data_IF_967364901478
#
_entry.id   IF_967364901478
#
_cell.length_a   1.000
_cell.length_b   1.000
_cell.length_c   1.000
_cell.angle_alpha   90.00
_cell.angle_beta   90.00
_cell.angle_gamma   90.00
#
_symmetry.space_group_name_H-M   'P 1'
#
loop_
_entity.id
_entity.type
_entity.pdbx_description
1 polymer ?
#
# COMPACT_ATOMS: atom_id res chain seq x y z
N UNK A 1 41.40 -51.84 -35.17
CA UNK A 1 40.62 -52.09 -34.57
C UNK A 1 41.11 -50.86 -33.59
N UNK A 2 39.99 -50.09 -32.96
CA UNK A 2 40.29 -48.98 -32.09
C UNK A 2 39.27 -47.33 -32.96
N UNK A 3 38.15 -47.76 -33.44
CA UNK A 3 37.52 -46.95 -33.09
C UNK A 3 37.49 -45.00 -33.89
N UNK A 4 36.81 -44.78 -34.45
CA UNK A 4 36.07 -43.42 -34.67
C UNK A 4 35.60 -42.89 -34.08
N UNK A 5 35.78 -42.18 -32.95
CA UNK A 5 35.40 -41.05 -31.95
C UNK A 5 35.15 -39.75 -33.01
N UNK A 6 33.76 -40.06 -33.28
CA UNK A 6 32.95 -39.45 -34.22
C UNK A 6 32.59 -38.00 -32.77
N UNK A 7 33.10 -36.97 -32.42
CA UNK A 7 32.64 -36.13 -31.77
C UNK A 7 32.05 -34.97 -32.72
N UNK A 8 30.56 -35.99 -33.27
CA UNK A 8 29.77 -34.62 -33.28
C UNK A 8 28.70 -34.15 -32.20
N UNK A 9 29.99 -32.90 -31.61
CA UNK A 9 28.94 -31.95 -30.48
C UNK A 9 27.70 -31.65 -31.01
N UNK A 10 26.40 -32.24 -30.60
CA UNK A 10 25.20 -31.18 -30.88
C UNK A 10 25.61 -29.85 -30.15
N UNK A 11 26.10 -28.93 -30.68
CA UNK A 11 25.76 -27.82 -30.53
C UNK A 11 24.43 -27.29 -30.83
N UNK A 12 23.43 -27.31 -29.92
CA UNK A 12 22.51 -27.26 -29.69
C UNK A 12 21.76 -25.64 -29.71
N UNK A 13 21.42 -24.69 -30.08
CA UNK A 13 21.49 -23.51 -29.87
C UNK A 13 21.57 -23.13 -28.71
N UNK A 14 22.40 -23.29 -27.92
CA UNK A 14 22.68 -22.50 -26.55
C UNK A 14 22.16 -20.94 -26.54
N UNK A 15 22.39 -20.29 -27.49
CA UNK A 15 22.36 -19.26 -27.56
C UNK A 15 20.81 -18.46 -27.70
N UNK A 16 19.95 -18.91 -28.76
CA UNK A 16 18.66 -19.34 -28.82
C UNK A 16 17.86 -19.86 -27.28
N UNK A 17 18.45 -20.90 -26.43
CA UNK A 17 17.87 -21.14 -25.19
C UNK A 17 18.08 -20.67 -24.37
N UNK A 18 19.17 -19.57 -24.36
CA UNK A 18 19.62 -18.63 -23.35
C UNK A 18 18.70 -17.50 -23.51
N UNK A 19 18.72 -16.89 -24.75
CA UNK A 19 17.64 -15.70 -25.19
C UNK A 19 16.33 -16.02 -24.92
N UNK A 20 15.40 -17.23 -25.09
CA UNK A 20 14.07 -17.65 -24.44
C UNK A 20 14.30 -17.76 -22.87
N UNK A 21 15.29 -18.04 -21.96
CA UNK A 21 15.07 -17.82 -21.15
C UNK A 21 15.07 -16.53 -20.23
N UNK A 22 15.89 -15.86 -20.80
CA UNK A 22 15.87 -14.29 -20.76
C UNK A 22 14.70 -13.48 -20.87
N UNK A 23 13.82 -13.88 -22.23
CA UNK A 23 12.73 -13.44 -22.49
C UNK A 23 12.06 -13.77 -21.42
N UNK A 24 11.68 -14.83 -21.42
CA UNK A 24 10.99 -15.46 -20.15
C UNK A 24 10.51 -15.61 -18.61
N UNK A 25 12.15 -15.18 -18.05
CA UNK A 25 12.62 -14.45 -17.09
C UNK A 25 12.36 -12.91 -17.38
N UNK A 26 12.00 -12.27 -18.28
CA UNK A 26 11.51 -10.57 -18.52
C UNK A 26 10.35 -11.00 -18.41
N UNK A 27 9.16 -11.82 -19.49
CA UNK A 27 7.90 -12.02 -18.80
C UNK A 27 7.43 -11.83 -17.76
N UNK A 28 8.34 -13.52 -16.91
CA UNK A 28 7.73 -13.43 -15.58
C UNK A 28 8.22 -12.05 -14.58
N UNK A 29 9.38 -11.46 -14.41
CA UNK A 29 9.63 -9.79 -13.88
C UNK A 29 8.58 -9.28 -14.00
N UNK A 30 8.06 -9.03 -15.75
CA UNK A 30 6.73 -8.11 -15.82
C UNK A 30 5.30 -8.57 -15.44
N UNK A 31 4.79 -9.87 -15.59
CA UNK A 31 3.85 -9.92 -14.67
C UNK A 31 3.75 -10.11 -13.48
N UNK A 32 4.77 -10.55 -12.80
CA UNK A 32 4.73 -10.30 -11.10
C UNK A 32 4.82 -8.69 -10.92
N UNK A 33 4.74 -7.93 -11.21
CA UNK A 33 5.13 -6.76 -11.81
C UNK A 33 3.92 -6.15 -11.64
N UNK A 34 2.82 -6.88 -12.67
CA UNK A 34 1.74 -6.10 -12.59
C UNK A 34 1.00 -7.20 -11.75
N UNK A 35 1.00 -7.98 -10.81
CA UNK A 35 0.27 -8.79 -9.72
C UNK A 35 -0.26 -7.84 -8.77
N UNK A 36 -1.20 -7.85 -8.56
CA UNK A 36 -1.95 -7.38 -7.43
C UNK A 36 -1.66 -8.77 -6.18
N UNK A 37 -1.20 -9.39 -6.25
CA UNK A 37 -1.72 -10.83 -5.49
C UNK A 37 -0.87 -10.35 -3.90
N UNK A 38 -1.13 -10.87 -3.19
CA UNK A 38 -0.41 -9.95 -1.53
C UNK A 38 0.12 -11.38 -1.30
N UNK A 39 1.27 -11.24 -0.94
CA UNK A 39 2.46 -12.70 -0.54
C UNK A 39 1.50 -12.98 0.79
N UNK A 40 2.16 -14.29 1.63
CA UNK A 40 2.03 -14.36 2.59
C UNK A 40 1.88 -13.63 3.91
N UNK A 41 0.89 -13.09 4.44
CA UNK A 41 1.31 -11.75 5.37
C UNK A 41 1.55 -12.69 6.94
N UNK A 42 3.14 -12.84 7.06
CA UNK A 42 3.44 -12.81 8.51
C UNK A 42 4.17 -12.42 8.92
N UNK A 43 4.54 -12.22 10.58
CA UNK A 43 5.88 -11.40 11.43
C UNK A 43 7.41 -12.31 10.66
N UNK A 44 7.73 -11.40 10.20
CA UNK A 44 9.10 -11.55 9.33
C UNK A 44 10.16 -12.50 10.28
N UNK A 45 9.39 -12.83 11.69
CA UNK A 45 10.96 -13.53 12.84
C UNK A 45 9.56 -13.94 13.74
N UNK A 46 9.78 -14.98 14.40
CA UNK A 46 9.42 -16.00 15.79
C UNK A 46 9.46 -14.40 16.54
N UNK A 47 8.68 -14.98 17.68
CA UNK A 47 8.97 -14.29 19.41
C UNK A 47 9.66 -14.93 19.38
N UNK A 48 11.02 -13.95 20.22
CA UNK A 48 11.65 -14.28 21.40
C UNK A 48 11.25 -14.90 22.40
N UNK A 49 12.15 -15.36 23.39
CA UNK A 49 11.70 -15.48 24.61
C UNK A 49 11.74 -14.74 25.41
N UNK A 50 11.37 -14.53 26.58
CA UNK A 50 11.81 -13.51 27.86
C UNK A 50 10.97 -12.46 27.26
N UNK A 51 11.44 -10.54 28.19
CA UNK A 51 10.96 -10.07 27.89
C UNK A 51 10.57 -9.30 26.69
N UNK A 52 12.00 -9.84 25.61
CA UNK A 52 11.89 -9.16 24.50
C UNK A 52 10.64 -9.56 23.61
N UNK A 53 10.31 -10.87 23.92
CA UNK A 53 9.42 -11.28 23.36
C UNK A 53 8.36 -10.16 23.63
N UNK A 54 7.75 -10.06 24.79
CA UNK A 54 6.61 -9.81 25.16
C UNK A 54 6.37 -8.13 24.45
N UNK A 55 7.80 -7.56 24.07
CA UNK A 55 7.86 -6.22 23.18
C UNK A 55 7.47 -6.27 21.93
N UNK A 56 7.78 -7.01 21.59
CA UNK A 56 7.13 -7.89 19.97
C UNK A 56 5.65 -8.47 20.04
N UNK A 57 5.25 -9.07 20.89
CA UNK A 57 3.73 -9.44 20.75
C UNK A 57 3.24 -7.77 21.36
N UNK A 58 3.67 -7.01 21.87
CA UNK A 58 2.77 -5.67 22.13
C UNK A 58 2.32 -4.93 20.93
N UNK A 59 3.93 -4.69 20.38
CA UNK A 59 4.14 -3.74 18.69
C UNK A 59 3.13 -5.08 17.48
N UNK A 60 3.43 -6.39 17.78
CA UNK A 60 2.47 -6.80 17.08
C UNK A 60 0.64 -6.48 16.99
N UNK A 61 0.38 -6.60 18.60
CA UNK A 61 -1.13 -6.23 18.69
C UNK A 61 -1.55 -4.89 18.71
N UNK A 62 -0.57 -3.62 18.92
CA UNK A 62 -0.56 -2.34 18.34
C UNK A 62 -0.63 -2.14 16.95
N UNK A 63 -0.07 -2.87 16.14
CA UNK A 63 -0.64 -3.15 14.87
C UNK A 63 -1.28 -3.60 14.29
N UNK A 64 -2.60 -4.55 14.72
CA UNK A 64 -3.63 -5.29 15.02
C UNK A 64 -4.47 -4.31 15.18
N UNK A 65 -4.48 -3.51 16.56
CA UNK A 65 -5.27 -2.46 17.06
C UNK A 65 -5.66 -1.63 16.01
N UNK A 66 -4.19 -0.91 15.48
CA UNK A 66 -4.15 0.22 14.58
C UNK A 66 -5.23 -0.44 13.29
N UNK A 67 -5.05 -1.62 13.21
CA UNK A 67 -6.07 -2.08 12.00
C UNK A 67 -7.38 -1.82 12.12
N UNK A 68 -7.98 -2.42 12.84
CA UNK A 68 -9.53 -2.96 13.42
C UNK A 68 -9.32 -0.99 13.61
N UNK A 69 -8.84 -0.56 14.47
CA UNK A 69 -9.62 1.40 14.67
C UNK A 69 -9.55 1.47 13.11
N UNK A 70 -8.92 1.34 12.35
CA UNK A 70 -9.37 2.02 10.68
C UNK A 70 -10.53 1.71 10.19
N UNK A 71 -11.07 0.55 10.28
CA UNK A 71 -12.05 -0.79 9.77
C UNK A 71 -13.09 0.33 10.97
N UNK A 72 -13.30 0.57 12.14
CA UNK A 72 -14.12 1.25 12.70
C UNK A 72 -14.80 2.69 12.48
N UNK A 73 -13.63 3.44 12.36
CA UNK A 73 -12.96 4.50 11.89
C UNK A 73 -14.51 4.62 10.24
N UNK A 74 -14.09 3.50 9.32
CA UNK A 74 -14.59 3.57 8.33
C UNK A 74 -15.97 3.44 8.02
N UNK A 75 -16.24 2.70 9.16
CA UNK A 75 -17.59 2.13 9.02
C UNK A 75 -18.06 3.14 10.07
N UNK A 76 -18.09 3.84 10.98
CA UNK A 76 -18.56 5.47 11.40
C UNK A 76 -18.75 6.12 10.28
N UNK A 77 -17.77 6.20 9.73
CA UNK A 77 -17.96 7.65 8.60
C UNK A 77 -18.84 7.27 7.45
N UNK A 78 -18.72 5.72 7.34
CA UNK A 78 -20.60 5.06 6.38
C UNK A 78 -21.48 5.74 6.39
N UNK A 79 -21.63 5.24 7.89
CA UNK A 79 -22.90 6.13 8.94
C UNK A 79 -22.81 7.67 9.11
N UNK A 80 -22.33 8.48 8.22
CA UNK A 80 -21.72 9.76 8.29
C UNK A 80 -21.85 10.18 6.72
N UNK A 81 -22.87 10.33 6.35
CA UNK A 81 -22.66 10.52 4.86
C UNK A 81 -22.90 12.53 4.44
N UNK A 82 -21.65 12.60 3.69
CA UNK A 82 -22.05 14.01 3.69
C UNK A 82 -23.49 14.66 3.07
N UNK A 83 -24.13 13.87 2.32
CA UNK A 83 -25.37 14.20 2.12
C UNK A 83 -26.55 14.37 3.14
N UNK A 84 -26.34 13.73 4.07
CA UNK A 84 -27.09 14.28 5.26
C UNK A 84 -26.26 16.07 6.08
N UNK A 85 -25.11 16.53 5.36
CA UNK A 85 -25.07 17.86 5.78
C UNK A 85 -26.20 19.14 5.46
N UNK A 86 -25.95 19.67 6.20
CA UNK A 86 -26.26 21.17 5.77
C UNK A 86 -26.00 21.49 4.04
N UNK A 87 -27.16 22.50 3.19
CA UNK A 87 -26.40 22.99 2.12
C UNK A 87 -25.25 24.07 2.33
N UNK A 88 -24.16 24.47 1.46
CA UNK A 88 -23.26 25.00 1.56
C UNK A 88 -23.67 26.44 1.57
N UNK A 89 -23.58 27.72 2.12
CA UNK A 89 -24.13 28.60 2.60
C UNK A 89 -25.90 28.47 3.45
N UNK A 90 -25.86 27.97 4.51
CA UNK A 90 -27.49 27.77 4.94
C UNK A 90 -26.42 27.86 6.55
N UNK A 91 -27.40 28.96 7.32
CA UNK A 91 -26.44 29.29 8.74
C UNK A 91 -26.15 27.80 9.27
N UNK A 92 -24.76 27.61 10.01
CA UNK A 92 -24.34 26.17 10.16
C UNK A 92 -23.40 25.27 9.48
N UNK A 93 -23.56 25.14 8.04
CA UNK A 93 -22.85 24.38 7.15
C UNK A 93 -21.14 25.03 7.40
N UNK A 94 -20.41 24.08 6.80
CA UNK A 94 -19.02 24.49 6.32
C UNK A 94 -18.94 25.68 5.21
N UNK A 95 -18.00 26.39 5.83
CA UNK A 95 -17.99 27.21 4.80
C UNK A 95 -17.59 26.80 3.44
N UNK A 96 -17.69 27.52 2.20
CA UNK A 96 -17.68 27.22 1.08
C UNK A 96 -15.81 27.10 0.48
N UNK A 97 -15.05 27.67 1.08
CA UNK A 97 -13.83 27.44 1.13
C UNK A 97 -13.37 26.75 1.65
N UNK A 98 -13.90 26.39 2.94
CA UNK A 98 -13.53 24.94 3.36
C UNK A 98 -13.67 23.74 2.90
N UNK A 99 -14.95 23.73 2.65
CA UNK A 99 -15.89 22.36 2.03
C UNK A 99 -14.74 22.79 0.57
N UNK A 100 -14.47 23.58 -0.15
CA UNK A 100 -13.26 23.10 -1.43
C UNK A 100 -11.86 22.69 -1.09
N UNK A 101 -11.12 23.17 0.52
CA UNK A 101 -10.42 22.13 0.78
C UNK A 101 -10.16 20.94 1.50
N UNK A 102 -11.61 20.66 1.53
CA UNK A 102 -11.06 19.20 2.04
C UNK A 102 -10.40 18.53 1.41
N UNK A 103 -9.56 17.50 1.84
CA UNK A 103 -9.13 16.32 0.94
C UNK A 103 -10.37 15.36 0.04
N UNK A 104 -9.61 15.04 -0.90
CA UNK A 104 -11.00 14.23 -1.53
C UNK A 104 -11.08 13.01 -1.15
N UNK A 105 -10.71 12.20 -0.11
CA UNK A 105 -11.20 10.91 0.40
C UNK A 105 -12.05 11.49 1.69
N UNK A 106 -12.37 12.35 2.04
CA UNK A 106 -13.45 13.37 3.26
C UNK A 106 -14.67 13.78 2.49
N UNK A 107 -14.55 14.17 1.10
CA UNK A 107 -15.72 14.62 0.45
C UNK A 107 -17.16 13.72 0.55
N UNK A 108 -16.71 12.59 0.62
CA UNK A 108 -18.45 11.86 0.62
C UNK A 108 -18.88 11.78 2.40
N UNK A 109 -17.78 12.50 3.42
CA UNK A 109 -18.32 11.93 4.51
C UNK A 109 -18.71 13.75 5.11
N UNK A 110 -19.75 13.47 5.86
CA UNK A 110 -19.89 14.56 6.58
C UNK A 110 -18.64 15.39 7.38
N UNK A 111 -19.07 16.86 7.12
CA UNK A 111 -18.25 17.62 8.31
C UNK A 111 -18.44 17.29 9.41
N UNK A 112 -19.60 16.68 9.86
CA UNK A 112 -19.31 16.46 11.44
C UNK A 112 -18.52 15.63 12.37
N UNK A 113 -18.17 14.34 11.21
CA UNK A 113 -17.61 13.19 11.25
C UNK A 113 -16.37 13.14 12.23
N UNK A 114 -15.60 14.34 11.91
CA UNK A 114 -13.88 14.73 12.67
C UNK A 114 -14.31 14.90 14.04
N UNK A 115 -15.94 16.29 13.86
CA UNK A 115 -15.78 16.52 15.58
C UNK A 115 -16.23 15.55 16.29
N UNK A 116 -17.34 14.49 15.93
CA UNK A 116 -17.84 13.53 16.83
C UNK A 116 -16.12 12.51 17.40
N UNK A 117 -15.61 12.77 16.49
CA UNK A 117 -14.54 11.74 16.75
C UNK A 117 -13.24 11.98 17.70
N UNK A 118 -13.15 13.76 17.92
CA UNK A 118 -13.03 14.93 19.09
C UNK A 118 -13.58 14.34 20.37
N UNK A 119 -14.71 14.90 19.86
CA UNK A 119 -15.71 13.84 21.43
C UNK A 119 -15.47 12.61 21.92
N UNK A 120 -15.58 11.49 21.22
CA UNK A 120 -15.37 10.38 21.40
C UNK A 120 -13.91 9.97 21.71
N UNK A 121 -13.06 10.41 21.49
CA UNK A 121 -11.88 9.87 21.80
C UNK A 121 -10.96 10.95 22.46
N UNK A 122 -11.48 12.04 22.92
CA UNK A 122 -10.72 13.10 23.74
C UNK A 122 -9.24 13.13 22.86
N UNK A 123 -9.12 13.70 21.80
CA UNK A 123 -8.63 13.90 21.09
C UNK A 123 -8.46 15.25 20.28
N UNK A 124 -7.49 15.97 19.88
CA UNK A 124 -7.70 17.38 18.83
C UNK A 124 -8.17 17.07 17.81
N UNK A 125 -8.69 18.28 17.23
CA UNK A 125 -9.36 18.42 15.75
C UNK A 125 -8.45 17.57 14.91
N UNK A 126 -7.11 18.02 14.59
CA UNK A 126 -6.10 17.81 13.61
C UNK A 126 -6.00 16.47 13.77
N UNK A 127 -6.02 15.91 14.76
CA UNK A 127 -5.65 14.23 15.03
C UNK A 127 -6.85 13.21 14.93
N UNK A 128 -8.02 14.00 15.06
CA UNK A 128 -9.26 13.06 14.25
C UNK A 128 -9.22 13.50 12.72
N UNK A 129 -8.80 14.86 12.28
CA UNK A 129 -9.22 15.07 10.61
C UNK A 129 -7.93 13.56 10.35
N UNK A 130 -6.52 13.75 10.52
CA UNK A 130 -5.84 13.02 10.53
C UNK A 130 -5.81 11.35 10.43
N UNK A 131 -6.75 11.23 11.30
CA UNK A 131 -7.42 9.33 12.11
C UNK A 131 -8.29 9.35 10.69
N UNK A 132 -9.50 10.00 10.68
CA UNK A 132 -10.67 9.77 10.09
C UNK A 132 -9.87 9.67 8.18
N UNK A 133 -8.79 10.60 7.69
CA UNK A 133 -8.33 10.54 6.36
C UNK A 133 -7.76 9.51 6.14
N UNK A 134 -6.67 9.09 7.04
CA UNK A 134 -5.65 7.54 7.61
C UNK A 134 -6.36 6.52 7.25
N UNK A 135 -7.63 6.25 8.37
CA UNK A 135 -8.41 5.48 7.72
C UNK A 135 -9.61 4.93 6.52
N UNK A 136 -9.97 5.79 5.86
CA UNK A 136 -10.71 5.76 4.90
C UNK A 136 -9.09 5.33 3.93
N UNK A 137 -8.15 6.06 3.61
CA UNK A 137 -7.38 5.52 3.19
C UNK A 137 -6.56 4.04 3.36
N UNK A 138 -6.36 3.68 4.39
CA UNK A 138 -6.34 2.27 4.36
C UNK A 138 -7.08 1.58 3.94
N UNK A 139 -8.53 1.69 4.10
CA UNK A 139 -9.53 0.60 4.07
C UNK A 139 -9.69 0.72 2.49
N UNK A 140 -10.35 1.82 1.98
CA UNK A 140 -10.31 1.73 0.46
C UNK A 140 -9.16 1.78 -0.33
N UNK A 141 -8.04 2.37 0.00
CA UNK A 141 -7.08 2.75 -0.77
C UNK A 141 -5.89 1.95 -1.17
N UNK A 142 -5.57 1.43 0.08
CA UNK A 142 -4.37 0.43 0.98
C UNK A 142 -4.83 -1.03 1.65
N UNK A 143 -5.81 -1.70 1.22
CA UNK A 143 -6.46 -2.85 1.57
C UNK A 143 -5.28 -4.09 2.25
N UNK A 144 -4.28 -4.19 0.87
CA UNK A 144 -3.12 -4.76 1.48
C UNK A 144 -2.12 -4.42 2.28
N UNK A 145 -1.80 -2.94 2.61
CA UNK A 145 -1.28 -2.66 3.72
C UNK A 145 -2.19 -2.59 4.97
N UNK A 146 -3.03 -2.53 5.32
CA UNK A 146 -4.01 -2.86 6.56
C UNK A 146 -4.36 -4.51 6.93
N UNK A 147 -3.90 -5.40 6.09
CA UNK A 147 -4.20 -6.64 6.49
C UNK A 147 -2.53 -7.11 6.53
N UNK A 148 -1.33 -6.82 6.48
CA UNK A 148 -0.25 -6.68 6.65
C UNK A 148 -0.05 -6.26 7.80
N UNK A 149 -0.62 -5.05 8.46
CA UNK A 149 -0.15 -4.54 10.03
C UNK A 149 -1.90 -5.78 10.97
N UNK A 150 -2.52 -5.90 10.42
CA UNK A 150 -3.29 -6.80 11.25
C UNK A 150 -2.62 -8.09 11.38
N UNK A 151 -1.57 -8.86 10.28
CA UNK A 151 -1.14 -10.05 10.63
C UNK A 151 0.01 -9.50 10.98
N UNK A 152 0.57 -8.14 11.33
CA UNK A 152 2.06 -8.18 12.25
C UNK A 152 2.86 -8.43 11.12
N UNK A 153 2.79 -8.19 9.78
CA UNK A 153 3.91 -8.57 9.03
C UNK A 153 4.54 -7.05 9.35
N UNK A 154 3.78 -5.75 8.86
CA UNK A 154 4.08 -4.04 9.24
C UNK A 154 3.46 -3.86 10.22
N UNK A 155 4.20 -2.74 11.23
CA UNK A 155 3.81 -2.08 12.31
C UNK A 155 3.54 -0.87 11.74
N UNK A 156 2.86 0.18 12.91
CA UNK A 156 2.71 1.35 12.50
C UNK A 156 3.48 2.88 12.18
N UNK A 157 5.01 2.31 12.19
CA UNK A 157 5.83 3.42 11.53
C UNK A 157 5.87 3.02 10.04
N UNK A 158 5.88 1.80 9.64
CA UNK A 158 5.42 1.61 8.21
C UNK A 158 4.30 2.54 7.33
N UNK A 159 3.37 2.99 8.31
CA UNK A 159 1.99 3.46 7.68
C UNK A 159 2.68 4.78 6.78
N UNK A 160 3.23 5.38 7.31
CA UNK A 160 3.49 6.61 6.31
C UNK A 160 3.95 6.58 5.49
N UNK A 161 5.09 5.57 5.02
CA UNK A 161 5.05 5.62 3.56
C UNK A 161 3.98 5.03 2.84
N UNK A 162 3.50 3.92 3.20
CA UNK A 162 2.22 3.67 2.39
C UNK A 162 1.39 4.58 2.16
N UNK A 163 0.88 5.48 3.08
CA UNK A 163 0.37 6.49 2.92
C UNK A 163 0.42 7.54 2.26
N UNK A 164 1.99 8.29 2.01
CA UNK A 164 2.29 9.16 1.68
C UNK A 164 2.62 8.76 -0.20
N UNK A 165 3.50 7.67 -0.28
CA UNK A 165 4.18 7.26 -1.47
C UNK A 165 3.01 6.42 -2.85
N UNK A 166 2.22 5.62 -1.71
CA UNK A 166 1.03 4.94 -2.17
C UNK A 166 0.03 4.98 -2.40
N UNK A 167 -0.39 5.51 -1.66
CA UNK A 167 -2.53 5.59 -1.33
C UNK A 167 -2.52 7.26 -2.33
N UNK A 168 -1.51 8.40 -2.80
CA UNK A 168 -1.93 9.08 -3.52
C UNK A 168 -1.96 8.68 -5.32
N UNK A 169 -1.21 7.34 -5.50
CA UNK A 169 -1.76 6.86 -6.94
C UNK A 169 -3.16 6.82 -7.38
N UNK A 170 -3.36 7.97 -8.10
CA UNK A 170 -4.61 7.91 -8.61
C UNK A 170 -5.30 6.88 -8.93
N UNK A 171 -4.63 6.21 -10.23
CA UNK A 171 -5.39 4.73 -10.90
C UNK A 171 -5.31 3.99 -9.96
N UNK A 172 -6.17 3.01 -9.55
CA UNK A 172 -6.22 1.74 -8.28
C UNK A 172 -5.63 0.41 -8.72
N UNK A 173 -5.48 0.18 -10.16
CA UNK A 173 -4.89 -0.73 -10.52
C UNK A 173 -3.67 -0.42 -10.25
N UNK A 174 -2.74 0.41 -10.37
CA UNK A 174 -1.29 0.75 -10.50
C UNK A 174 -1.19 1.23 -9.06
N UNK A 175 -1.85 1.31 -8.18
CA UNK A 175 -1.74 1.68 -6.57
C UNK A 175 -1.75 0.26 -5.91
N UNK A 176 -2.78 -0.86 -6.31
CA UNK A 176 -2.50 -2.08 -6.28
C UNK A 176 -1.60 -2.62 -5.94
N UNK A 177 -1.40 -2.54 -7.97
CA UNK A 177 0.03 -3.29 -7.81
C UNK A 177 1.53 -2.93 -7.44
N UNK A 178 1.16 -1.65 -6.96
CA UNK A 178 2.80 -1.24 -6.55
C UNK A 178 2.64 -1.74 -4.88
N UNK A 179 0.90 -1.63 -4.09
CA UNK A 179 1.18 -1.98 -2.92
C UNK A 179 1.54 -3.16 -2.70
N UNK A 180 0.93 -4.30 -3.23
CA UNK A 180 1.09 -5.49 -3.59
C UNK A 180 2.88 -6.38 -3.70
N UNK A 181 3.12 -5.20 -4.60
CA UNK A 181 5.22 -5.16 -5.33
C UNK A 181 5.72 -5.13 -3.53
N UNK A 182 5.27 -4.17 -3.02
CA UNK A 182 5.92 -3.31 -1.89
C UNK A 182 5.93 -4.21 -1.19
N UNK A 183 4.80 -5.32 -0.56
CA UNK A 183 4.19 -6.25 0.01
C UNK A 183 5.21 -7.52 -0.27
N UNK A 184 5.46 -7.67 -1.56
CA UNK A 184 6.06 -9.16 -1.93
C UNK A 184 7.40 -9.19 -1.92
N UNK A 185 7.96 -7.78 -1.67
CA UNK A 185 9.18 -7.40 -1.58
C UNK A 185 9.20 -7.12 0.68
N UNK A 186 8.44 -6.90 0.85
CA UNK A 186 8.51 -6.96 2.60
C UNK A 186 8.44 -8.19 2.73
N UNK A 187 8.08 -8.90 2.52
CA UNK A 187 7.50 -10.18 3.13
C UNK A 187 8.32 -11.11 3.36
N UNK A 188 9.05 -11.71 4.66
CA UNK A 188 9.69 -12.59 4.98
C UNK A 188 11.21 -11.72 5.71
N UNK A 189 11.11 -10.43 5.05
CA UNK A 189 12.31 -9.70 5.90
C UNK A 189 12.32 -8.79 7.33
N UNK A 190 13.35 -8.41 7.51
CA UNK A 190 13.54 -7.33 8.62
C UNK A 190 13.52 -6.05 8.00
N UNK A 191 12.43 -5.23 7.96
CA UNK A 191 12.23 -4.36 6.67
C UNK A 191 12.29 -3.25 7.88
N UNK A 192 13.07 -1.92 7.80
CA UNK A 192 12.57 -0.83 8.84
C UNK A 192 12.40 0.17 7.89
N UNK A 193 11.28 1.14 8.48
CA UNK A 193 10.56 2.20 7.13
C UNK A 193 11.32 2.74 6.23
N UNK A 194 12.51 3.40 6.87
CA UNK A 194 13.32 4.02 5.76
C UNK A 194 13.51 3.38 4.65
N UNK A 195 13.83 2.21 4.91
CA UNK A 195 14.13 0.99 3.46
C UNK A 195 12.56 0.60 3.08
N UNK A 196 11.70 0.64 3.55
CA UNK A 196 10.49 0.42 2.84
C UNK A 196 10.04 2.39 1.51
N UNK A 197 10.34 3.11 2.45
CA UNK A 197 10.45 4.59 1.46
C UNK A 197 11.27 4.35 0.71
N UNK A 198 12.32 3.80 0.55
CA UNK A 198 13.23 3.82 -0.41
C UNK A 198 12.91 3.03 -1.43
N UNK A 199 12.65 1.81 -1.22
CA UNK A 199 12.20 1.26 -2.18
C UNK A 199 10.56 1.67 -2.91
N UNK A 200 9.63 1.90 -2.16
CA UNK A 200 8.38 2.78 -2.58
C UNK A 200 8.84 3.59 -3.73
N UNK A 201 10.07 4.74 -2.97
CA UNK A 201 10.21 5.99 -3.97
C UNK A 201 10.73 5.52 -5.22
N UNK A 202 11.54 4.45 -5.48
CA UNK A 202 11.98 4.03 -6.50
C UNK A 202 10.96 3.32 -7.80
N UNK A 203 10.03 2.54 -6.85
CA UNK A 203 9.03 1.81 -7.86
C UNK A 203 8.26 2.78 -8.05
N UNK A 204 8.00 4.02 -7.37
CA UNK A 204 7.07 4.91 -7.83
C UNK A 204 7.51 5.78 -9.22
N UNK A 205 8.58 6.54 -8.61
CA UNK A 205 9.38 7.14 -10.02
C UNK A 205 9.86 5.99 -11.29
N UNK A 206 9.89 4.80 -10.95
CA UNK A 206 9.58 3.90 -12.16
C UNK A 206 8.22 3.64 -13.14
N UNK A 207 7.21 3.82 -12.39
CA UNK A 207 6.58 3.42 -13.14
C UNK A 207 5.87 4.42 -13.60
N UNK A 208 5.95 6.50 -13.13
CA UNK A 208 5.91 7.03 -13.69
C UNK A 208 6.27 7.64 -15.23
N UNK A 209 7.72 7.69 -14.96
CA UNK A 209 8.76 7.31 -16.13
C UNK A 209 8.33 6.43 -16.85
N UNK A 210 7.58 5.71 -17.10
CA UNK A 210 7.04 4.54 -17.82
C UNK A 210 5.73 4.92 -18.37
N UNK A 211 4.87 5.43 -17.53
CA UNK A 211 3.25 6.47 -17.96
C UNK A 211 3.65 7.51 -18.56
N UNK A 212 4.91 8.25 -18.22
CA UNK A 212 5.29 9.43 -18.97
C UNK A 212 5.52 9.05 -20.27
N UNK A 213 6.86 7.71 -20.73
CA UNK A 213 7.07 7.28 -21.73
C UNK A 213 5.98 6.75 -23.30
N UNK A 214 4.72 6.26 -21.87
CA UNK A 214 3.91 5.55 -22.99
C UNK A 214 3.12 6.82 -23.65
N UNK A 215 2.80 7.97 -22.75
CA UNK A 215 2.12 9.40 -23.27
C UNK A 215 2.63 9.78 -24.32
N UNK A 216 4.16 9.79 -24.49
CA UNK A 216 4.97 10.09 -25.40
C UNK A 216 4.66 9.73 -26.71
N UNK A 217 5.10 8.23 -26.75
CA UNK A 217 4.96 7.47 -28.12
C UNK A 217 3.03 7.43 -28.53
N UNK A 218 2.32 8.07 -27.56
CA UNK A 218 1.29 7.96 -28.03
C UNK A 218 0.63 9.28 -28.64
N UNK A 219 1.45 10.41 -28.54
CA UNK A 219 1.09 11.72 -28.50
C UNK A 219 1.19 11.65 -30.31
N UNK A 220 0.29 12.11 -30.95
CA UNK A 220 0.33 12.41 -32.65
C UNK A 220 1.41 13.14 -33.28
#
# INVERSE_FOLDING_TARGET
MIEHMTTEAATGDWYAAARRRAVAAGRRRRAAKASTELPELAPPVALSDGPLGAVQAADREIGRQTALRARAVAEFAATRPATADRAQGEPGAMSPERWAARPENLRPVSEWAARELVVGLSISASAADVMLSRSLNLVYRLPGTLAALEAGALHPGHLWTMLDKVAPIDDPIVRAEVEAELLRWAAGRIVAPAQLADKARRLVATRDARSAARRLEKAP
#
